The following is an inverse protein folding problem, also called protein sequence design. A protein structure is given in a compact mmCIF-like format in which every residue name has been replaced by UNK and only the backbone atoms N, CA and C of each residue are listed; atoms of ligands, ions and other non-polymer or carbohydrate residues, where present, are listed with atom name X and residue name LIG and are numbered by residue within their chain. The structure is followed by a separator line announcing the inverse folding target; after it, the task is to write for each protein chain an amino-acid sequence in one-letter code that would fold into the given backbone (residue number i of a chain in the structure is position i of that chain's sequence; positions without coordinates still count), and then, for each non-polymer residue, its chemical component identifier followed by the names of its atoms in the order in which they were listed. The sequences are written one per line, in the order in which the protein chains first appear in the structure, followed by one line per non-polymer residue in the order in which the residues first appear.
data_IF_939485850837
#
_entry.id   IF_939485850837
#
_cell.length_a   1.000
_cell.length_b   1.000
_cell.length_c   1.000
_cell.angle_alpha   90.00
_cell.angle_beta   90.00
_cell.angle_gamma   90.00
#
_symmetry.space_group_name_H-M   'P 1'
#
loop_
_entity.id
_entity.type
_entity.pdbx_description
1 polymer ?
#
# COMPACT_ATOMS: atom_id res chain seq x y z
N UNK A 1 -10.85 -13.49 3.00
CA UNK A 1 -11.05 -12.02 3.32
C UNK A 1 -9.97 -12.10 4.32
N UNK A 2 -9.45 -10.66 4.29
CA UNK A 2 -8.76 -9.94 5.32
C UNK A 2 -9.66 -9.58 6.35
N UNK A 3 -9.40 -10.07 7.35
CA UNK A 3 -10.31 -9.76 8.73
C UNK A 3 -9.94 -8.24 9.19
N UNK A 4 -10.34 -6.94 9.16
CA UNK A 4 -9.90 -6.01 9.65
C UNK A 4 -9.83 -5.48 10.86
N UNK A 5 -9.43 -5.14 11.74
CA UNK A 5 -9.35 -4.40 12.70
C UNK A 5 -10.19 -3.53 13.02
N UNK A 6 -11.45 -3.73 13.65
CA UNK A 6 -12.69 -2.79 14.11
C UNK A 6 -12.07 -1.32 14.53
N UNK A 7 -12.82 -0.30 14.46
CA UNK A 7 -12.56 0.90 14.60
C UNK A 7 -12.58 0.55 16.38
N UNK A 8 -13.21 -0.04 16.87
CA UNK A 8 -13.57 0.24 18.47
C UNK A 8 -12.19 -0.81 19.33
N UNK A 9 -11.24 -1.78 18.02
CA UNK A 9 -10.25 -2.45 18.98
C UNK A 9 -9.20 -1.51 18.37
N UNK A 10 -9.45 -0.83 17.36
CA UNK A 10 -8.08 0.17 17.30
C UNK A 10 -7.69 1.03 18.55
N UNK A 11 -8.95 1.37 18.50
CA UNK A 11 -9.53 2.76 19.56
C UNK A 11 -9.21 2.33 21.03
N UNK A 12 -9.06 1.21 21.49
CA UNK A 12 -9.21 0.30 22.52
C UNK A 12 -7.04 0.27 23.11
N UNK A 13 -6.20 0.29 21.68
CA UNK A 13 -5.14 0.27 21.53
C UNK A 13 -3.94 0.91 20.86
N UNK A 14 -3.97 1.97 20.99
CA UNK A 14 -3.62 3.18 19.95
C UNK A 14 -2.04 2.70 21.13
N UNK A 15 -1.21 2.58 22.40
CA UNK A 15 -0.36 2.69 22.39
C UNK A 15 0.06 1.40 22.18
N UNK A 16 -0.34 -0.02 21.96
CA UNK A 16 -0.13 -1.25 21.31
C UNK A 16 0.41 -1.18 19.86
N UNK A 17 -0.61 -0.28 19.20
CA UNK A 17 -0.15 0.32 17.51
C UNK A 17 1.19 0.99 17.65
N UNK A 18 1.29 2.15 18.82
CA UNK A 18 2.70 2.75 19.26
C UNK A 18 3.91 1.65 18.97
N UNK A 19 4.03 0.90 20.27
CA UNK A 19 4.47 0.12 20.15
C UNK A 19 5.12 -1.03 18.93
N UNK A 20 3.87 -1.72 17.96
CA UNK A 20 4.37 -2.09 17.11
C UNK A 20 5.01 -1.69 15.97
N UNK A 21 4.93 -0.23 15.87
CA UNK A 21 5.68 0.69 14.88
C UNK A 21 7.06 1.03 15.37
N UNK A 22 7.09 1.44 16.53
CA UNK A 22 8.43 1.80 17.63
C UNK A 22 9.41 0.21 16.76
N UNK A 23 8.75 -0.68 17.25
CA UNK A 23 9.22 -1.93 16.59
C UNK A 23 9.69 -2.54 15.84
N UNK A 24 9.28 -1.87 14.51
CA UNK A 24 9.36 -2.14 13.25
C UNK A 24 8.83 -3.45 12.68
N UNK A 25 7.25 -4.05 13.97
CA UNK A 25 6.82 -5.22 13.93
C UNK A 25 5.54 -5.04 12.76
N UNK A 26 5.35 -3.59 12.18
CA UNK A 26 4.17 -3.36 11.66
C UNK A 26 4.13 -2.05 10.91
N UNK A 27 3.74 -2.33 9.52
CA UNK A 27 3.75 -1.22 8.35
C UNK A 27 2.39 -0.77 7.86
N UNK A 28 1.99 0.28 7.23
CA UNK A 28 0.54 0.67 7.27
C UNK A 28 -0.17 -0.24 6.94
N UNK A 29 -1.59 -0.54 7.88
CA UNK A 29 -2.26 -1.40 7.81
C UNK A 29 -3.95 -0.59 7.53
N UNK A 30 -4.56 -0.56 7.17
CA UNK A 30 -6.50 -0.41 6.91
C UNK A 30 -7.27 -1.37 8.16
N UNK A 31 -7.86 -0.04 8.24
CA UNK A 31 -8.70 -0.53 10.02
C UNK A 31 -10.20 -0.12 9.58
N UNK A 32 -11.54 -0.64 9.94
CA UNK A 32 -13.10 -0.03 10.03
C UNK A 32 -13.59 -1.46 10.05
N UNK A 33 -15.14 -1.02 9.92
CA UNK A 33 -15.99 -2.05 10.88
C UNK A 33 -16.39 -3.15 9.41
N UNK A 34 -15.39 -4.03 9.01
CA UNK A 34 -16.02 -5.27 7.78
C UNK A 34 -15.12 -4.53 6.99
N UNK A 35 -15.45 -3.44 6.80
CA UNK A 35 -14.50 -2.91 5.45
C UNK A 35 -13.43 -1.92 5.54
N UNK A 36 -12.39 -1.86 4.72
CA UNK A 36 -11.34 -1.05 4.98
C UNK A 36 -11.62 0.59 5.36
N UNK A 37 -11.64 1.20 5.98
CA UNK A 37 -12.24 2.28 6.17
C UNK A 37 -11.08 3.56 5.93
N UNK A 38 -10.20 3.34 7.05
CA UNK A 38 -9.13 4.07 7.11
C UNK A 38 -7.57 3.25 7.03
N UNK A 39 -7.01 4.17 7.38
CA UNK A 39 -5.21 3.41 7.13
C UNK A 39 -4.79 4.38 8.39
N UNK A 40 -3.73 3.57 8.94
CA UNK A 40 -2.79 3.88 9.77
C UNK A 40 -1.71 3.21 9.02
N UNK A 41 -0.47 4.49 9.86
CA UNK A 41 0.70 4.22 8.70
C UNK A 41 1.55 5.29 9.97
N UNK A 42 2.78 4.44 9.62
CA UNK A 42 3.84 5.60 10.51
C UNK A 42 4.04 6.94 10.23
N UNK A 43 4.39 7.81 10.81
CA UNK A 43 4.54 9.56 10.05
C UNK A 43 6.19 9.19 9.19
N UNK A 44 6.92 8.53 9.41
CA UNK A 44 7.89 8.43 8.53
C UNK A 44 8.07 7.82 7.64
N UNK A 45 7.10 6.69 7.40
CA UNK A 45 6.30 6.17 5.81
C UNK A 45 5.45 7.45 5.20
N UNK A 46 4.79 8.20 5.87
CA UNK A 46 4.35 8.96 5.24
C UNK A 46 5.12 10.39 4.50
N UNK A 47 6.07 10.84 5.77
CA UNK A 47 6.94 11.66 5.24
C UNK A 47 7.74 11.56 4.21
N UNK A 48 8.17 9.89 4.09
CA UNK A 48 9.36 9.48 2.92
C UNK A 48 8.50 9.47 1.45
N UNK A 49 7.14 9.31 1.69
CA UNK A 49 6.29 8.98 0.82
C UNK A 49 5.69 10.81 0.39
N UNK A 50 6.37 11.66 0.53
CA UNK A 50 5.94 13.11 0.72
C UNK A 50 4.61 13.74 1.27
N UNK A 51 4.49 13.23 2.28
CA UNK A 51 2.88 13.36 2.57
C UNK A 51 2.84 14.82 3.09
N UNK A 52 3.71 15.76 3.60
CA UNK A 52 3.27 17.13 4.10
C UNK A 52 3.45 18.18 2.80
N UNK A 53 3.90 17.69 1.96
CA UNK A 53 3.75 18.51 0.27
C UNK A 53 2.47 18.08 -0.24
N UNK A 54 1.52 16.74 0.08
CA UNK A 54 0.37 16.29 -0.55
C UNK A 54 -1.02 16.67 0.23
N UNK A 55 -0.71 16.80 1.56
CA UNK A 55 -1.87 17.08 1.95
C UNK A 55 -1.26 18.44 3.09
N UNK A 56 -2.63 18.98 3.58
CA UNK A 56 -2.51 19.80 4.64
C UNK A 56 -2.53 18.99 5.98
N UNK A 57 -2.01 19.03 7.09
CA UNK A 57 -1.84 18.54 8.68
C UNK A 57 -2.05 19.15 9.44
N UNK A 58 -2.17 18.79 10.56
CA UNK A 58 -3.04 20.26 11.63
C UNK A 58 -1.55 20.71 11.93
N UNK A 59 -0.80 21.94 12.42
CA UNK A 59 0.30 21.93 13.48
C UNK A 59 0.18 21.32 14.29
N UNK A 60 -1.17 20.63 15.29
CA UNK A 60 -0.82 19.60 16.80
C UNK A 60 -0.53 18.27 16.16
N UNK A 61 0.13 17.86 17.23
CA UNK A 61 0.36 16.16 17.28
C UNK A 61 -0.59 15.68 18.02
N UNK A 62 -1.68 14.72 18.12
CA UNK A 62 -2.73 14.38 18.55
C UNK A 62 -2.28 13.05 19.71
N UNK A 63 -2.90 13.68 20.65
CA UNK A 63 -2.06 12.47 21.62
C UNK A 63 -3.36 11.69 21.84
N UNK A 64 -2.60 10.02 21.79
CA UNK A 64 -3.41 8.67 21.70
C UNK A 64 -4.98 8.68 22.92
N UNK A 65 -4.69 9.60 24.03
CA UNK A 65 -5.89 9.41 24.10
C UNK A 65 -7.18 10.02 23.64
N UNK A 66 -6.64 11.42 23.44
CA UNK A 66 -7.37 12.40 22.75
C UNK A 66 -7.91 11.95 21.23
N UNK A 67 -7.04 11.02 20.60
CA UNK A 67 -7.16 10.22 19.55
C UNK A 67 -8.24 8.99 19.66
N UNK A 68 -7.81 8.50 20.99
CA UNK A 68 -8.79 7.59 20.84
C UNK A 68 -10.44 7.70 20.85
N UNK A 69 -10.64 9.07 21.74
CA UNK A 69 -11.86 9.67 21.47
C UNK A 69 -12.79 10.31 20.70
N UNK A 70 -11.62 10.90 19.54
CA UNK A 70 -12.05 11.72 18.37
C UNK A 70 -12.25 10.06 17.36
N UNK A 71 -11.56 9.29 17.55
CA UNK A 71 -11.58 8.25 16.22
C UNK A 71 -12.58 7.84 15.36
N UNK A 72 -14.09 7.53 16.10
CA UNK A 72 -14.70 7.29 15.30
C UNK A 72 -15.84 8.58 14.43
N UNK A 73 -15.37 9.46 14.91
CA UNK A 73 -15.35 10.57 13.96
C UNK A 73 -14.74 10.84 12.97
N UNK A 74 -13.48 10.31 13.16
CA UNK A 74 -12.32 10.68 12.13
C UNK A 74 -12.58 9.55 11.07
N UNK A 75 -12.69 8.54 11.29
CA UNK A 75 -12.94 7.53 10.84
C UNK A 75 -14.27 7.46 9.50
N UNK A 76 -15.34 8.44 10.49
CA UNK A 76 -16.70 8.83 9.53
C UNK A 76 -16.35 9.67 8.66
N UNK A 77 -15.34 10.77 8.97
CA UNK A 77 -15.05 11.99 7.63
C UNK A 77 -14.00 11.07 6.85
N UNK A 78 -13.20 10.28 7.04
CA UNK A 78 -12.55 9.59 6.21
C UNK A 78 -13.31 8.83 4.95
N UNK A 79 -14.57 7.86 5.30
CA UNK A 79 -15.35 7.51 4.86
C UNK A 79 -16.06 7.86 3.87
N UNK A 80 -16.47 9.18 4.26
CA UNK A 80 -17.00 10.25 3.30
C UNK A 80 -15.88 10.98 2.26
N UNK A 81 -14.65 10.24 2.24
CA UNK A 81 -13.72 10.92 1.13
C UNK A 81 -13.36 12.52 1.63
N UNK A 82 -13.65 12.56 2.77
CA UNK A 82 -13.38 13.92 3.31
C UNK A 82 -12.22 14.16 4.81
N UNK A 83 -11.83 15.72 4.81
CA UNK A 83 -10.68 15.57 5.96
C UNK A 83 -9.47 15.68 5.66
N UNK A 84 -8.77 16.01 6.28
CA UNK A 84 -7.04 15.98 6.32
C UNK A 84 -6.96 15.06 7.13
N UNK A 85 -5.34 14.53 6.98
CA UNK A 85 -4.67 13.39 7.97
C UNK A 85 -4.89 13.97 9.21
N UNK A 86 -4.53 13.22 10.09
CA UNK A 86 -4.36 13.20 11.26
C UNK A 86 -2.99 12.75 11.82
N UNK A 87 -2.18 13.48 12.39
CA UNK A 87 -0.87 13.29 12.86
C UNK A 87 -0.89 13.33 13.87
N UNK A 88 -0.17 12.00 14.81
CA UNK A 88 -0.67 11.78 16.39
C UNK A 88 0.50 10.91 17.01
N UNK A 89 0.90 11.00 18.01
CA UNK A 89 2.24 10.50 18.45
C UNK A 89 2.11 10.42 20.38
N UNK A 90 3.16 10.39 21.06
CA UNK A 90 3.14 10.71 22.29
C UNK A 90 4.33 12.00 22.49
N UNK A 91 3.96 12.32 23.87
CA UNK A 91 5.06 14.07 24.04
C UNK A 91 4.99 14.92 22.84
N UNK A 92 4.12 15.08 21.78
CA UNK A 92 4.01 16.08 21.11
C UNK A 92 4.77 15.39 19.85
N UNK A 93 5.64 14.42 19.94
CA UNK A 93 6.20 13.95 18.85
C UNK A 93 5.36 13.08 18.01
N UNK A 94 5.47 13.44 16.23
CA UNK A 94 4.66 13.08 15.04
C UNK A 94 5.48 11.11 15.04
N UNK A 95 4.24 10.41 15.39
CA UNK A 95 5.19 9.03 14.84
C UNK A 95 3.95 8.21 14.18
N UNK A 96 2.54 9.00 14.21
CA UNK A 96 1.47 7.75 13.18
C UNK A 96 0.85 8.89 12.54
N UNK A 97 0.16 8.34 11.57
CA UNK A 97 -0.98 9.16 10.66
C UNK A 97 -2.18 8.45 10.98
N UNK A 98 -3.08 8.89 10.79
CA UNK A 98 -4.76 8.36 10.19
C UNK A 98 -5.00 9.10 9.24
N UNK A 99 -5.37 8.14 8.33
CA UNK A 99 -5.53 8.67 6.93
C UNK A 99 -6.98 7.73 6.52
N UNK A 100 -7.97 8.83 4.96
CA UNK A 100 -8.61 8.00 4.64
C UNK A 100 -7.82 6.90 3.64
N UNK A 101 -8.92 5.80 3.28
CA UNK A 101 -7.80 4.24 2.31
C UNK A 101 -7.70 5.55 0.49
N UNK A 102 -8.41 6.07 0.32
CA UNK A 102 -8.39 7.00 -0.58
C UNK A 102 -7.01 7.94 -0.58
N UNK A 103 -6.67 8.69 0.37
CA UNK A 103 -5.37 9.60 0.61
C UNK A 103 -4.60 8.61 0.18
N UNK A 104 -4.34 7.44 0.95
CA UNK A 104 -3.27 6.48 1.23
C UNK A 104 -2.99 5.50 -0.27
N UNK A 105 -3.95 5.99 -1.13
CA UNK A 105 -4.26 5.64 -2.55
C UNK A 105 -2.88 7.16 -3.20
N UNK A 106 -3.50 8.22 -2.92
CA UNK A 106 -2.81 9.23 -3.35
C UNK A 106 -1.62 9.53 -2.94
N UNK A 107 -1.75 9.39 -1.53
CA UNK A 107 0.22 9.47 -0.83
C UNK A 107 1.17 8.64 -1.94
N UNK A 108 0.67 7.25 -2.32
CA UNK A 108 1.27 6.47 -2.94
C UNK A 108 1.45 6.40 -4.58
N UNK A 109 0.73 7.54 -5.05
CA UNK A 109 0.79 7.58 -6.69
C UNK A 109 -0.62 6.19 -7.12
N UNK A 110 -1.03 5.54 -6.17
CA UNK A 110 -1.65 4.37 -6.59
C UNK A 110 -2.97 4.61 -7.60
N UNK A 111 -3.62 3.96 -8.25
CA UNK A 111 -5.31 3.99 -9.03
C UNK A 111 -6.06 3.38 -7.69
N UNK A 112 -7.18 4.65 -8.43
CA UNK A 112 -8.47 4.23 -7.74
C UNK A 112 -8.99 3.63 -8.41
N UNK A 113 -9.64 2.72 -6.76
CA UNK A 113 -10.74 1.50 -7.51
C UNK A 113 -11.95 1.99 -8.32
N UNK A 114 -12.55 1.24 -8.41
CA UNK A 114 -14.18 1.85 -9.36
C UNK A 114 -15.27 2.12 -8.42
N UNK A 115 -15.93 2.99 -8.37
CA UNK A 115 -17.23 3.03 -7.34
C UNK A 115 -17.92 1.54 -6.92
N UNK A 116 -17.88 1.28 -5.72
CA UNK A 116 -18.72 0.31 -4.96
C UNK A 116 -17.90 -1.46 -5.11
N UNK A 117 -16.25 -0.94 -5.28
CA UNK A 117 -15.24 -1.76 -4.98
C UNK A 117 -14.23 -1.72 -3.68
N UNK A 118 -15.00 -2.57 -2.77
CA UNK A 118 -14.51 -2.80 -1.98
C UNK A 118 -12.14 -3.77 -2.18
N UNK A 119 -11.59 -2.12 -1.69
CA UNK A 119 -10.39 -2.45 -2.38
C UNK A 119 -9.54 -2.20 -1.06
N UNK A 120 -8.52 -2.77 -0.10
CA UNK A 120 -8.12 -2.82 0.59
C UNK A 120 -6.15 -1.84 0.44
N UNK A 121 -5.95 -0.46 0.20
CA UNK A 121 -4.72 -0.04 -0.29
C UNK A 121 -3.46 -0.39 0.08
N UNK A 122 -3.75 -1.34 1.52
CA UNK A 122 -2.37 -1.41 2.22
C UNK A 122 -1.95 -3.06 2.14
N UNK A 123 -2.84 -4.06 1.46
CA UNK A 123 -2.78 -5.37 0.94
C UNK A 123 -2.89 -5.22 -0.97
N UNK A 124 -1.53 -5.29 -0.98
CA UNK A 124 -0.91 -5.36 -2.44
C UNK A 124 -1.18 -6.82 -3.01
N UNK A 125 -2.62 -6.75 -3.75
CA UNK A 125 -3.20 -8.03 -4.47
C UNK A 125 -2.85 -7.72 -5.90
N UNK A 126 -1.50 -8.24 -6.23
CA UNK A 126 -1.30 -8.77 -7.60
C UNK A 126 -2.37 -9.53 -8.13
N UNK A 127 -3.08 -9.23 -9.11
CA UNK A 127 -3.76 -10.36 -10.61
C UNK A 127 -2.50 -10.70 -10.95
N UNK A 128 -1.58 -11.69 -10.54
CA UNK A 128 -0.76 -12.57 -10.88
C UNK A 128 -1.34 -13.39 -11.93
N UNK A 129 -2.64 -14.16 -12.17
CA UNK A 129 -3.21 -14.38 -13.11
C UNK A 129 -2.75 -13.90 -14.51
N UNK A 130 -2.37 -14.81 -15.16
CA UNK A 130 -2.43 -14.57 -16.84
C UNK A 130 -4.46 -13.92 -16.88
N UNK A 131 -4.58 -12.94 -17.85
CA UNK A 131 -5.57 -12.72 -18.72
C UNK A 131 -6.21 -14.02 -19.13
N UNK A 132 -7.68 -13.85 -19.03
CA UNK A 132 -8.05 -15.35 -19.81
C UNK A 132 -7.26 -15.51 -21.49
N UNK A 133 -6.93 -14.38 -21.83
CA UNK A 133 -6.45 -14.90 -23.60
C UNK A 133 -4.89 -14.32 -23.08
N UNK A 134 -4.69 -14.52 -22.37
CA UNK A 134 -2.88 -14.80 -21.81
C UNK A 134 -2.30 -15.79 -22.31
N UNK A 135 -1.02 -15.57 -23.66
CA UNK A 135 -0.79 -16.86 -23.61
C UNK A 135 0.89 -16.85 -23.49
N UNK A 136 1.43 -17.95 -23.10
CA UNK A 136 2.56 -18.48 -23.31
C UNK A 136 3.72 -17.17 -24.03
N UNK A 137 4.60 -16.89 -23.38
CA UNK A 137 5.74 -15.89 -24.05
C UNK A 137 6.17 -16.84 -24.94
N UNK A 138 6.27 -17.14 -26.03
CA UNK A 138 6.66 -17.66 -27.29
C UNK A 138 7.72 -17.02 -28.22
N UNK A 139 9.44 -17.33 -27.64
CA UNK A 139 10.07 -16.62 -27.88
C UNK A 139 10.47 -16.51 -29.63
N UNK A 140 10.01 -17.96 -30.12
CA UNK A 140 10.06 -17.99 -32.04
C UNK A 140 8.88 -17.19 -32.82
N UNK A 141 7.69 -16.77 -31.64
CA UNK A 141 6.76 -16.31 -32.50
C UNK A 141 7.70 -14.82 -32.84
N UNK A 142 7.96 -14.70 -31.46
CA UNK A 142 8.35 -13.20 -31.49
C UNK A 142 9.76 -12.81 -32.79
N UNK A 143 11.06 -13.72 -32.44
CA UNK A 143 11.79 -13.71 -33.69
C UNK A 143 11.50 -14.12 -35.04
N UNK A 144 10.13 -14.61 -35.52
CA UNK A 144 9.82 -14.52 -36.54
C UNK A 144 9.14 -13.05 -37.43
N UNK A 145 8.75 -12.50 -36.21
CA UNK A 145 8.11 -10.97 -36.30
C UNK A 145 9.46 -10.06 -36.44
N UNK A 146 10.64 -10.14 -35.77
CA UNK A 146 11.69 -9.23 -35.26
C UNK A 146 12.92 -9.39 -35.32
N UNK A 147 13.81 -9.24 -36.42
CA UNK A 147 15.39 -9.60 -36.75
C UNK A 147 16.12 -9.29 -35.98
N UNK A 148 15.76 -8.53 -35.06
CA UNK A 148 17.41 -8.31 -33.96
C UNK A 148 16.94 -9.51 -32.74
N UNK A 149 15.60 -9.72 -32.47
CA UNK A 149 15.12 -10.56 -31.38
C UNK A 149 15.72 -12.42 -32.32
N UNK A 150 15.79 -12.22 -33.14
CA UNK A 150 15.94 -13.30 -34.33
C UNK A 150 17.64 -13.70 -34.10
N UNK A 151 18.54 -12.82 -34.35
CA UNK A 151 19.93 -12.46 -34.33
C UNK A 151 20.36 -12.87 -32.94
N UNK A 152 19.42 -12.65 -32.10
CA UNK A 152 19.96 -12.50 -30.49
C UNK A 152 19.97 -13.98 -30.22
N UNK A 153 18.54 -14.69 -30.57
CA UNK A 153 18.49 -16.36 -30.12
C UNK A 153 19.08 -17.05 -31.03
N UNK A 154 19.73 -17.01 -32.31
CA UNK A 154 20.44 -17.92 -32.75
C UNK A 154 22.13 -17.75 -32.26
N UNK A 155 22.39 -16.67 -32.04
CA UNK A 155 23.44 -16.46 -31.04
C UNK A 155 23.48 -17.28 -29.84
N UNK A 156 22.56 -17.08 -28.88
CA UNK A 156 22.06 -17.62 -27.77
C UNK A 156 22.33 -19.14 -27.78
N UNK A 157 21.17 -19.76 -29.12
CA UNK A 157 21.60 -21.43 -28.87
C UNK A 157 22.45 -21.79 -29.81
N UNK A 158 23.73 -20.91 -30.26
CA UNK A 158 24.69 -20.96 -30.58
C UNK A 158 25.68 -21.52 -29.37
N UNK A 159 25.67 -20.68 -28.69
CA UNK A 159 26.49 -20.79 -27.65
C UNK A 159 26.10 -22.01 -26.13
N UNK A 160 25.05 -21.82 -26.38
CA UNK A 160 24.10 -23.42 -25.81
C UNK A 160 25.17 -24.62 -26.09
N UNK A 161 25.21 -24.48 -27.57
CA UNK A 161 25.74 -25.68 -28.41
C UNK A 161 27.16 -26.37 -27.90
N UNK A 162 27.77 -25.00 -28.19
CA UNK A 162 29.04 -24.82 -28.35
C UNK A 162 29.87 -25.41 -26.77
N UNK A 163 28.72 -24.82 -25.51
CA UNK A 163 29.01 -25.51 -23.89
C UNK A 163 28.85 -27.37 -23.81
N UNK A 164 27.90 -27.56 -24.41
CA UNK A 164 27.53 -28.75 -24.52
C UNK A 164 28.46 -30.12 -25.01
N UNK A 165 29.24 -29.30 -26.04
CA UNK A 165 30.33 -30.30 -26.88
C UNK A 165 31.79 -30.28 -26.30
N UNK A 166 31.82 -29.68 -25.39
CA UNK A 166 33.39 -29.63 -24.44
C UNK A 166 32.88 -30.83 -23.12
N UNK A 167 32.10 -31.50 -23.09
CA UNK A 167 31.72 -32.73 -21.87
C UNK A 167 31.91 -34.58 -21.93
#
# INVERSE_FOLDING_TARGET
MADWASVEVIRGDLAGVLARFRGGRTWAFSFGDGVPEAVMLTYDEFEDLGGEGKFTVGDEVVEPAVLAERLPQVVEVARAGSGSPVVWGEDGEPEAVVMSTAQYRDLRGDDHPPAGVIDDPTVRTYVSEPLPDSRPLDLDEWAANDPFTRELLDEIRAEDRSEGDDR
#
